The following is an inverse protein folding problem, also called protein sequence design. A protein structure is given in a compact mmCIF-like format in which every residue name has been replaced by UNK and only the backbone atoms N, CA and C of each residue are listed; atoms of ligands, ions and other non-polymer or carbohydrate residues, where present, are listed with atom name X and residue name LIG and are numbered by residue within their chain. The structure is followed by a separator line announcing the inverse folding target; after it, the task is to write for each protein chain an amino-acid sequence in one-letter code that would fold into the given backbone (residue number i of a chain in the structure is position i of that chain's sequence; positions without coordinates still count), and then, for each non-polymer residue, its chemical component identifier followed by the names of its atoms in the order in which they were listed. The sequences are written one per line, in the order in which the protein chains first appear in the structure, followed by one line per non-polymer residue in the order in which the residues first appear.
data_IF_844808843632
#
_entry.id   IF_844808843632
#
_cell.length_a   1.000
_cell.length_b   1.000
_cell.length_c   1.000
_cell.angle_alpha   90.00
_cell.angle_beta   90.00
_cell.angle_gamma   90.00
#
_symmetry.space_group_name_H-M   'P 1'
#
loop_
_entity.id
_entity.type
_entity.pdbx_description
1 polymer ?
#
# COMPACT_ATOMS: atom_id res chain seq x y z
N UNK A 1 -9.41 -2.04 12.43
CA UNK A 1 -9.07 -0.95 11.74
C UNK A 1 -9.00 -0.50 10.26
N UNK A 2 -9.16 -1.32 9.75
CA UNK A 2 -9.57 -1.54 7.97
C UNK A 2 -11.18 -1.24 7.64
N UNK A 3 -11.87 -2.00 8.80
CA UNK A 3 -13.49 -1.27 8.45
C UNK A 3 -13.39 0.29 9.28
N UNK A 4 -13.36 0.66 9.85
CA UNK A 4 -13.10 2.07 10.51
C UNK A 4 -12.98 3.00 9.02
N UNK A 5 -12.03 2.44 8.53
CA UNK A 5 -11.35 3.73 7.07
C UNK A 5 -13.03 3.51 6.06
N UNK A 6 -13.57 2.40 5.78
CA UNK A 6 -15.06 1.95 5.38
C UNK A 6 -16.34 3.11 5.90
N UNK A 7 -15.95 2.60 6.97
CA UNK A 7 -17.03 3.27 8.10
C UNK A 7 -17.17 4.55 8.44
N UNK A 8 -16.61 5.66 7.53
CA UNK A 8 -15.91 6.84 7.73
C UNK A 8 -16.82 7.63 6.49
N UNK A 9 -16.92 6.23 4.99
CA UNK A 9 -17.75 7.00 4.21
C UNK A 9 -19.27 6.65 4.20
N UNK A 10 -19.54 4.84 4.65
CA UNK A 10 -20.63 4.57 4.58
C UNK A 10 -21.20 4.04 5.92
N UNK A 11 -22.10 4.99 6.56
CA UNK A 11 -22.11 4.26 8.08
C UNK A 11 -22.98 3.04 8.18
N UNK A 12 -22.81 1.85 7.19
CA UNK A 12 -22.81 0.70 7.75
C UNK A 12 -21.60 -0.07 8.54
N UNK A 13 -22.28 -0.72 9.66
CA UNK A 13 -20.74 -1.13 10.03
C UNK A 13 -21.12 -2.72 9.11
N UNK A 14 -21.66 -3.37 9.49
CA UNK A 14 -21.71 -4.71 9.29
C UNK A 14 -21.51 -4.92 7.63
N UNK A 15 -21.83 -3.92 6.42
CA UNK A 15 -20.71 -4.11 5.40
C UNK A 15 -19.91 -3.54 5.55
N UNK A 16 -19.24 -2.46 6.21
CA UNK A 16 -17.78 -2.00 6.42
C UNK A 16 -16.71 -3.42 7.17
N UNK A 17 -17.37 -4.16 7.94
CA UNK A 17 -16.82 -5.13 8.50
C UNK A 17 -16.44 -6.27 7.09
N UNK A 18 -17.89 -6.63 6.37
CA UNK A 18 -17.77 -7.54 5.43
C UNK A 18 -16.41 -7.19 4.32
N UNK A 19 -16.65 -5.89 3.72
CA UNK A 19 -16.03 -5.53 2.63
C UNK A 19 -14.68 -5.36 3.27
N UNK A 20 -13.97 -5.16 4.86
CA UNK A 20 -12.79 -5.61 5.19
C UNK A 20 -12.24 -6.39 5.44
N UNK A 21 -13.33 -7.49 5.70
CA UNK A 21 -12.45 -9.15 5.66
C UNK A 21 -12.25 -9.65 4.30
N UNK A 22 -13.12 -9.13 3.58
CA UNK A 22 -12.85 -9.63 1.71
C UNK A 22 -11.54 -9.01 1.68
N UNK A 23 -11.36 -7.99 1.70
CA UNK A 23 -10.30 -6.90 1.27
C UNK A 23 -8.94 -7.84 2.06
N UNK A 24 -9.02 -7.92 3.06
CA UNK A 24 -7.77 -8.44 3.89
C UNK A 24 -7.67 -10.01 3.76
N UNK A 25 -8.40 -10.56 3.56
CA UNK A 25 -8.44 -12.29 2.78
C UNK A 25 -7.49 -12.38 1.50
N UNK A 26 -7.89 -11.31 0.72
CA UNK A 26 -6.82 -10.95 -0.68
C UNK A 26 -5.95 -10.77 -0.58
N UNK A 27 -5.29 -10.22 0.69
CA UNK A 27 -3.73 -9.85 0.36
C UNK A 27 -3.41 -11.05 1.26
N UNK A 28 -3.96 -12.04 1.72
CA UNK A 28 -3.27 -13.83 1.97
C UNK A 28 -3.24 -13.69 3.55
N UNK A 29 -4.19 -12.57 4.26
CA UNK A 29 -4.41 -12.30 5.90
C UNK A 29 -5.31 -13.27 6.22
N UNK A 30 -6.39 -14.15 5.48
CA UNK A 30 -7.10 -14.84 6.24
C UNK A 30 -7.13 -15.25 7.53
N UNK A 31 -5.76 -15.83 8.26
CA UNK A 31 -5.89 -16.29 9.31
C UNK A 31 -5.31 -15.36 10.44
N UNK A 32 -5.50 -13.85 10.07
CA UNK A 32 -5.01 -13.03 11.11
C UNK A 32 -5.75 -12.00 11.59
N UNK A 33 -7.51 -11.77 10.86
CA UNK A 33 -8.42 -11.02 11.10
C UNK A 33 -8.75 -10.92 12.40
N UNK A 34 -8.51 -11.73 13.59
CA UNK A 34 -8.50 -11.41 14.71
C UNK A 34 -7.49 -10.82 15.19
N UNK A 35 -6.66 -10.85 14.82
CA UNK A 35 -5.08 -10.34 15.46
C UNK A 35 -4.68 -8.78 15.83
N UNK A 36 -4.23 -8.67 16.97
CA UNK A 36 -4.21 -6.68 17.12
C UNK A 36 -2.82 -6.44 16.39
N UNK A 37 -2.36 -5.77 15.79
CA UNK A 37 -1.18 -4.89 15.45
C UNK A 37 -0.29 -5.68 16.00
N UNK A 38 0.23 -5.77 17.67
CA UNK A 38 1.19 -6.05 18.15
C UNK A 38 1.27 -7.60 17.49
N UNK A 39 0.83 -8.37 17.03
CA UNK A 39 0.92 -9.61 17.04
C UNK A 39 0.80 -10.28 15.34
N UNK A 40 1.11 -9.23 14.79
CA UNK A 40 1.52 -8.95 13.35
C UNK A 40 3.11 -9.18 12.64
N UNK A 41 4.04 -9.15 12.07
CA UNK A 41 4.85 -9.06 11.22
C UNK A 41 4.82 -7.62 10.40
N UNK A 42 5.83 -7.56 10.61
CA UNK A 42 6.50 -6.21 9.72
C UNK A 42 5.67 -6.17 8.39
N UNK A 43 6.01 -7.31 7.54
CA UNK A 43 5.30 -7.45 5.88
C UNK A 43 3.83 -7.37 6.21
N UNK A 44 2.97 -8.03 7.51
CA UNK A 44 1.44 -8.34 7.56
C UNK A 44 0.94 -7.00 7.94
N UNK A 45 1.75 -6.32 8.71
CA UNK A 45 1.41 -5.17 9.12
C UNK A 45 1.09 -3.89 8.11
N UNK A 46 2.05 -4.37 7.29
CA UNK A 46 1.89 -3.36 5.82
C UNK A 46 1.29 -3.71 4.86
N UNK A 47 1.03 -5.14 4.86
CA UNK A 47 -0.30 -5.50 4.18
C UNK A 47 -2.00 -5.39 4.48
N UNK A 48 -1.80 -4.99 5.98
CA UNK A 48 -2.75 -4.79 6.45
C UNK A 48 -2.62 -2.69 5.76
N UNK A 49 -2.35 -2.17 6.21
CA UNK A 49 -1.73 -0.61 5.63
C UNK A 49 -2.25 -0.34 4.31
N UNK A 50 -2.04 -1.19 3.37
CA UNK A 50 -2.49 -1.15 1.99
C UNK A 50 -3.77 -1.84 2.00
N UNK A 51 -4.51 -2.73 2.48
CA UNK A 51 -5.95 -3.16 2.40
C UNK A 51 -6.49 -1.53 3.40
N UNK A 52 -6.05 -0.81 4.34
CA UNK A 52 -6.90 -0.06 4.73
C UNK A 52 -6.84 1.01 3.47
N UNK A 53 -5.57 1.17 3.25
CA UNK A 53 -5.83 2.56 2.21
C UNK A 53 -6.79 2.22 0.69
N UNK A 54 -7.02 1.08 0.12
CA UNK A 54 -8.26 0.22 -1.00
C UNK A 54 -9.14 -0.01 -0.36
N UNK A 55 -9.35 0.16 0.91
CA UNK A 55 -10.89 -0.50 0.94
C UNK A 55 -12.14 0.77 0.47
N UNK A 56 -11.79 1.84 0.33
CA UNK A 56 -12.51 2.74 -0.47
C UNK A 56 -12.41 2.91 -2.10
N UNK A 57 -11.06 2.36 -2.57
CA UNK A 57 -11.68 2.43 -4.22
C UNK A 57 -10.43 3.84 -4.74
N UNK A 58 -9.22 4.05 -4.00
CA UNK A 58 -8.99 5.26 -4.26
C UNK A 58 -8.59 5.42 -5.70
N UNK A 59 -8.60 6.31 -6.43
CA UNK A 59 -7.66 7.07 -7.23
C UNK A 59 -6.64 7.26 -7.24
N UNK A 60 -6.06 7.52 -6.43
CA UNK A 60 -4.84 8.37 -6.06
C UNK A 60 -4.51 8.00 -4.55
N UNK A 61 -2.79 6.67 -4.62
CA UNK A 61 -2.17 6.36 -3.38
C UNK A 61 -1.09 6.75 -3.25
N UNK A 62 -0.69 7.06 -2.19
CA UNK A 62 0.31 7.82 -1.40
C UNK A 62 1.14 6.63 -0.37
N UNK A 63 2.25 6.08 -0.61
CA UNK A 63 3.31 5.28 -0.03
C UNK A 63 4.46 6.36 0.54
N UNK A 64 4.94 6.51 1.42
CA UNK A 64 5.80 6.77 2.21
C UNK A 64 6.69 5.72 2.79
N UNK A 65 7.86 5.19 2.18
CA UNK A 65 8.79 4.14 2.05
C UNK A 65 8.36 2.76 2.55
N UNK A 66 7.52 2.15 1.64
CA UNK A 66 6.38 1.52 2.06
C UNK A 66 7.23 0.43 2.01
N UNK A 67 8.11 0.12 2.03
CA UNK A 67 8.78 -1.27 2.42
C UNK A 67 10.31 -0.84 3.36
N UNK A 68 10.54 0.32 3.65
CA UNK A 68 11.72 1.20 4.60
C UNK A 68 12.38 -0.25 5.55
N UNK A 69 11.40 -0.44 6.50
CA UNK A 69 11.84 -1.53 7.28
C UNK A 69 11.36 -2.92 7.76
N UNK A 70 11.38 -3.24 5.76
CA UNK A 70 11.26 -4.47 5.87
C UNK A 70 12.64 -5.12 5.74
N UNK A 71 12.26 -6.34 5.80
CA UNK A 71 13.83 -7.47 5.47
C UNK A 71 13.29 -7.54 3.79
N UNK A 72 14.58 -7.73 2.78
CA UNK A 72 14.59 -7.65 1.73
C UNK A 72 13.65 -8.55 0.54
N UNK A 73 13.08 -9.70 1.06
CA UNK A 73 12.67 -10.64 0.88
C UNK A 73 11.00 -10.30 1.09
N UNK A 74 10.70 -9.84 2.19
CA UNK A 74 9.04 -9.38 2.31
C UNK A 74 8.92 -7.95 1.77
N UNK A 75 9.81 -6.72 1.86
CA UNK A 75 10.12 -5.95 1.12
C UNK A 75 9.48 -6.19 -0.17
N UNK A 76 10.12 -6.93 -1.48
CA UNK A 76 9.84 -7.40 -2.91
C UNK A 76 8.73 -7.80 -2.93
N UNK A 77 7.84 -8.62 -1.75
CA UNK A 77 6.52 -9.19 -1.64
C UNK A 77 5.66 -8.22 -1.67
N UNK A 78 5.53 -7.13 -0.57
CA UNK A 78 4.88 -6.21 -0.85
C UNK A 78 5.09 -4.90 -1.25
N UNK A 79 6.12 -4.77 -2.11
CA UNK A 79 6.25 -3.84 -3.47
C UNK A 79 5.48 -5.04 -4.59
N UNK A 80 5.39 -5.84 -4.95
CA UNK A 80 4.74 -7.32 -5.82
C UNK A 80 3.44 -6.09 -5.90
N UNK A 81 3.26 -6.19 -4.62
CA UNK A 81 1.33 -6.23 -4.33
C UNK A 81 1.15 -4.55 -4.84
N UNK A 82 1.83 -3.42 -4.19
CA UNK A 82 1.44 -2.36 -5.02
C UNK A 82 1.65 -2.39 -6.35
N UNK A 83 2.59 -2.74 -6.70
CA UNK A 83 3.06 -2.54 -8.47
C UNK A 83 1.57 -3.58 -9.26
N UNK A 84 0.94 -4.39 -8.72
CA UNK A 84 0.13 -5.03 -9.00
C UNK A 84 -0.82 -4.36 -9.32
N UNK A 85 -1.58 -3.34 -8.28
CA UNK A 85 -2.55 -2.35 -7.91
C UNK A 85 -2.70 -1.04 -9.01
N UNK A 86 -1.01 -1.25 -9.62
CA UNK A 86 -1.45 -0.29 -10.86
C UNK A 86 -2.62 -0.59 -12.14
N UNK A 87 -3.81 0.62 -12.22
CA UNK A 87 -4.36 0.08 -13.72
C UNK A 87 -4.35 1.80 -14.17
N UNK A 88 -5.16 1.61 -15.20
CA UNK A 88 -5.47 3.28 -16.47
C UNK A 88 -6.23 4.21 -15.52
N UNK A 89 -6.77 3.88 -14.57
CA UNK A 89 -7.87 4.57 -13.41
C UNK A 89 -6.93 4.58 -11.89
N UNK A 90 -5.84 4.56 -12.11
CA UNK A 90 -4.89 4.73 -10.44
C UNK A 90 -3.84 4.92 -10.50
N UNK A 91 -3.29 6.03 -9.95
CA UNK A 91 -2.45 6.86 -9.81
C UNK A 91 -1.76 6.30 -8.79
N UNK A 92 -0.13 5.50 -8.57
CA UNK A 92 0.21 5.25 -7.45
C UNK A 92 1.26 6.40 -7.20
N UNK A 93 2.01 7.36 -6.26
CA UNK A 93 2.97 8.00 -6.01
C UNK A 93 4.08 7.47 -4.48
N UNK A 94 5.01 7.09 -4.56
CA UNK A 94 5.87 6.26 -3.51
C UNK A 94 6.86 7.77 -3.20
N UNK A 95 7.44 7.64 -2.16
CA UNK A 95 8.75 7.80 -1.87
C UNK A 95 9.43 6.88 -1.35
N UNK A 96 10.83 6.62 -1.90
CA UNK A 96 11.87 5.58 -1.83
C UNK A 96 12.82 5.41 -1.85
N UNK A 97 14.24 5.65 -0.86
CA UNK A 97 15.46 5.75 -1.23
C UNK A 97 15.66 4.36 -1.57
N UNK A 98 15.19 2.89 -1.46
CA UNK A 98 15.55 1.87 -2.69
C UNK A 98 15.29 2.30 -3.98
N UNK A 99 16.96 2.16 -4.65
CA UNK A 99 17.02 2.19 -5.92
C UNK A 99 16.31 1.17 -7.17
N UNK A 100 16.15 -0.15 -5.92
CA UNK A 100 15.35 -1.20 -6.89
C UNK A 100 14.15 -1.12 -7.23
N UNK A 101 13.55 -0.26 -6.54
CA UNK A 101 11.74 0.14 -6.31
C UNK A 101 11.57 1.10 -6.94
N UNK A 102 12.83 2.11 -6.96
CA UNK A 102 12.47 3.84 -7.60
C UNK A 102 12.99 3.72 -9.15
N UNK A 103 13.64 2.37 -9.42
CA UNK A 103 13.60 2.08 -10.90
C UNK A 103 12.50 1.10 -11.54
N UNK A 104 11.59 0.63 -10.64
CA UNK A 104 9.99 0.15 -11.17
C UNK A 104 9.74 1.42 -11.51
N UNK A 105 9.39 2.13 -11.42
CA UNK A 105 8.17 3.26 -11.46
C UNK A 105 8.17 3.66 -13.09
N UNK A 106 6.96 4.16 -13.58
CA UNK A 106 7.03 4.59 -14.64
C UNK A 106 7.94 6.02 -15.26
N UNK A 107 7.48 6.59 -14.08
CA UNK A 107 7.92 8.01 -14.24
C UNK A 107 8.83 7.87 -12.57
N UNK A 108 10.00 8.67 -12.95
CA UNK A 108 10.77 8.69 -11.54
C UNK A 108 11.10 10.52 -11.31
N UNK A 109 11.15 10.89 -10.31
CA UNK A 109 10.92 12.49 -9.72
C UNK A 109 12.31 12.11 -8.58
N UNK A 110 13.55 12.73 -8.90
CA UNK A 110 14.71 13.19 -7.78
C UNK A 110 14.20 14.50 -7.29
N UNK A 111 14.16 14.15 -5.64
CA UNK A 111 13.88 15.61 -4.83
C UNK A 111 15.30 15.53 -4.09
N UNK A 112 16.17 16.58 -3.75
CA UNK A 112 17.33 17.08 -3.32
C UNK A 112 17.47 18.75 -2.72
N UNK A 113 17.36 18.72 -1.96
CA UNK A 113 17.21 20.00 -1.32
C UNK A 113 15.64 20.46 -0.95
N UNK A 114 14.64 20.33 -1.23
CA UNK A 114 13.60 20.20 -1.23
C UNK A 114 12.96 20.33 -2.69
N UNK A 115 13.59 20.53 -3.65
CA UNK A 115 13.50 20.81 -5.38
C UNK A 115 13.22 19.41 -5.92
N UNK A 116 12.19 19.46 -6.55
CA UNK A 116 12.13 18.10 -7.41
C UNK A 116 13.12 18.30 -9.16
N UNK A 117 13.42 17.29 -9.37
CA UNK A 117 14.47 17.72 -10.72
C UNK A 117 13.68 15.87 -11.37
N UNK A 118 13.39 15.91 -12.24
CA UNK A 118 12.80 15.40 -13.57
C UNK A 118 14.07 14.08 -13.77
N UNK A 119 13.89 13.23 -12.91
CA UNK A 119 14.79 11.83 -13.43
C UNK A 119 14.24 11.24 -14.78
N UNK A 120 14.60 11.42 -16.16
CA UNK A 120 15.02 10.55 -16.88
C UNK A 120 13.23 9.45 -16.96
N UNK A 121 12.21 10.31 -17.08
CA UNK A 121 10.84 9.57 -17.60
C UNK A 121 11.32 8.35 -18.57
N UNK A 122 11.32 6.91 -18.39
CA UNK A 122 11.76 5.82 -19.47
C UNK A 122 10.35 5.92 -20.58
N UNK A 123 10.53 6.22 -21.87
CA UNK A 123 10.14 6.12 -23.03
C UNK A 123 9.57 4.86 -23.23
#
# INVERSE_FOLDING_TARGET
NVYLARLAIDNDKDKAIFEATKIIKSFGLSNRLSHFPSELSGGELQRIAISRALINKPEIILADEPTGSLDQSTAKEVFKILYKLKSKNRLIIYATHNRLFANMADCKLEMIDGNIKPSNARK
#
